data_IF_540661783958
#
_entry.id   IF_540661783958
#
_cell.length_a   1.000
_cell.length_b   1.000
_cell.length_c   1.000
_cell.angle_alpha   90.00
_cell.angle_beta   90.00
_cell.angle_gamma   90.00
#
_symmetry.space_group_name_H-M   'P 1'
#
loop_
_entity.id
_entity.type
_entity.pdbx_description
1 polymer ?
#
# COMPACT_ATOMS: atom_id res chain seq x y z
N UNK A 1 35.66 -16.53 -18.75
CA UNK A 1 34.31 -15.60 -19.05
C UNK A 1 33.73 -15.92 -18.02
N UNK A 2 33.17 -14.91 -17.03
CA UNK A 2 32.29 -14.67 -16.22
C UNK A 2 31.04 -14.25 -16.85
N UNK A 3 30.48 -14.72 -15.86
CA UNK A 3 28.33 -14.41 -15.44
C UNK A 3 27.62 -14.88 -15.50
N UNK A 4 27.52 -15.85 -14.67
CA UNK A 4 26.07 -16.58 -13.55
C UNK A 4 26.12 -15.56 -12.93
N UNK A 5 25.10 -14.81 -12.45
CA UNK A 5 24.33 -14.28 -11.59
C UNK A 5 23.28 -13.57 -12.52
N UNK A 6 22.05 -13.92 -12.13
CA UNK A 6 21.19 -14.61 -11.01
C UNK A 6 19.64 -14.35 -11.07
N UNK A 7 18.93 -15.31 -10.99
CA UNK A 7 16.94 -14.98 -10.70
C UNK A 7 16.70 -13.75 -9.73
N UNK A 8 15.80 -13.32 -9.47
CA UNK A 8 14.91 -13.18 -8.63
C UNK A 8 13.58 -12.48 -9.19
N UNK A 9 12.75 -14.12 -9.57
CA UNK A 9 11.78 -14.16 -8.93
C UNK A 9 10.51 -13.14 -8.67
N UNK A 10 9.60 -13.84 -8.98
CA UNK A 10 8.17 -13.45 -9.06
C UNK A 10 7.90 -13.55 -7.34
N UNK A 11 7.95 -13.32 -6.62
CA UNK A 11 7.28 -13.14 -5.16
C UNK A 11 6.04 -12.76 -5.05
N UNK A 12 4.72 -13.05 -5.59
CA UNK A 12 3.31 -12.94 -4.99
C UNK A 12 3.33 -12.89 -3.52
N UNK A 13 3.52 -11.74 -2.89
CA UNK A 13 3.10 -11.21 -1.58
C UNK A 13 3.29 -9.42 -1.65
N UNK A 14 2.62 -8.82 -1.93
CA UNK A 14 2.11 -7.35 -2.14
C UNK A 14 1.28 -6.70 -1.07
N UNK A 15 0.97 -6.91 0.03
CA UNK A 15 0.43 -5.99 0.49
C UNK A 15 0.98 -5.09 0.37
N UNK A 16 0.42 -3.62 -0.42
CA UNK A 16 0.89 -2.43 -0.67
C UNK A 16 2.38 -1.69 0.16
N UNK A 17 3.15 -2.38 0.13
CA UNK A 17 4.31 -2.02 1.06
C UNK A 17 4.48 -0.34 0.52
N UNK A 18 4.09 0.64 1.18
CA UNK A 18 4.55 2.21 0.76
C UNK A 18 6.02 2.32 1.69
N UNK A 19 6.92 2.69 0.44
CA UNK A 19 8.26 2.32 0.72
C UNK A 19 8.66 3.79 1.42
N UNK A 20 8.04 4.86 1.39
CA UNK A 20 7.99 5.91 2.69
C UNK A 20 7.93 5.67 3.84
N UNK A 21 7.10 4.98 3.75
CA UNK A 21 6.08 4.54 5.43
C UNK A 21 7.40 3.95 6.46
N UNK A 22 8.11 2.80 5.13
CA UNK A 22 9.16 1.75 5.96
C UNK A 22 10.32 2.81 6.38
N UNK A 23 10.65 3.58 5.78
CA UNK A 23 11.92 4.57 6.02
C UNK A 23 11.13 5.58 6.87
N UNK A 24 9.65 5.41 7.13
CA UNK A 24 9.60 6.63 8.04
C UNK A 24 10.22 8.18 8.08
N UNK A 25 9.44 8.51 6.54
CA UNK A 25 9.73 9.73 5.57
C UNK A 25 8.74 9.92 5.10
N UNK A 26 8.45 11.11 4.25
CA UNK A 26 7.57 11.85 3.56
C UNK A 26 7.65 11.63 2.17
N UNK A 27 7.35 11.48 1.20
CA UNK A 27 7.39 11.83 -0.25
C UNK A 27 8.01 12.99 -0.95
N UNK A 28 8.41 14.02 0.47
CA UNK A 28 8.57 14.79 0.27
C UNK A 28 10.23 15.41 0.79
N UNK A 29 10.52 14.33 1.36
CA UNK A 29 11.42 13.95 2.02
C UNK A 29 12.80 14.38 1.50
N UNK A 30 13.80 14.87 1.68
CA UNK A 30 15.55 15.00 0.64
C UNK A 30 16.34 13.51 0.49
N UNK A 31 16.82 13.44 0.21
CA UNK A 31 17.98 12.15 -0.24
C UNK A 31 18.58 12.45 1.57
N UNK A 32 19.21 13.01 1.96
CA UNK A 32 20.04 13.06 3.31
C UNK A 32 19.22 12.68 4.31
N UNK A 33 17.79 12.96 4.46
CA UNK A 33 16.78 12.26 5.14
C UNK A 33 16.53 11.22 5.35
N UNK A 34 16.55 10.69 3.88
CA UNK A 34 16.05 9.51 3.43
C UNK A 34 17.12 8.35 4.06
N UNK A 35 18.56 8.98 4.00
CA UNK A 35 20.06 8.18 4.15
C UNK A 35 19.70 8.29 6.09
N UNK A 36 19.76 9.38 6.51
CA UNK A 36 19.33 9.27 8.08
C UNK A 36 18.58 8.57 8.24
N UNK A 37 17.52 8.40 7.65
CA UNK A 37 16.09 7.34 8.73
C UNK A 37 16.97 5.94 8.44
N UNK A 38 17.35 5.59 7.19
CA UNK A 38 17.96 4.06 6.68
C UNK A 38 19.24 3.59 7.78
N UNK A 39 19.89 4.52 8.27
CA UNK A 39 21.21 4.27 9.26
C UNK A 39 20.44 4.05 10.55
N UNK A 40 19.60 5.13 11.03
CA UNK A 40 19.07 4.75 12.31
C UNK A 40 18.38 3.38 12.11
N UNK A 41 17.34 3.29 11.07
CA UNK A 41 16.24 1.68 11.13
C UNK A 41 17.86 0.49 10.74
N UNK A 42 18.64 0.96 10.14
CA UNK A 42 19.56 -0.56 9.63
C UNK A 42 20.48 -0.80 11.28
N UNK A 43 20.42 -0.24 11.94
CA UNK A 43 21.28 0.12 13.42
C UNK A 43 20.20 -0.48 14.16
N UNK A 44 18.78 -0.54 13.77
CA UNK A 44 17.97 -1.29 14.99
C UNK A 44 17.38 -2.84 14.43
N UNK A 45 17.33 -2.72 13.09
CA UNK A 45 17.26 -4.01 12.77
C UNK A 45 18.11 -4.81 12.02
N UNK A 46 19.71 -4.21 12.25
CA UNK A 46 20.57 -5.18 11.98
C UNK A 46 20.47 -6.28 12.27
N UNK A 47 21.17 -7.76 11.21
CA UNK A 47 21.12 -9.16 11.72
C UNK A 47 21.81 -9.50 12.56
N UNK A 48 22.98 -9.20 12.59
CA UNK A 48 24.03 -9.26 13.76
C UNK A 48 23.72 -8.87 14.69
N UNK A 49 22.22 -8.28 15.22
CA UNK A 49 21.99 -8.30 16.70
C UNK A 49 21.01 -8.82 16.96
N UNK A 50 20.31 -9.58 16.13
CA UNK A 50 19.73 -10.57 16.81
C UNK A 50 20.12 -11.92 16.97
N UNK A 51 19.64 -11.91 18.01
CA UNK A 51 19.17 -13.93 18.73
C UNK A 51 18.64 -14.53 17.62
N UNK A 52 19.39 -15.76 17.32
CA UNK A 52 18.52 -16.75 15.81
C UNK A 52 17.05 -17.43 16.28
N UNK A 53 16.25 -16.56 16.98
CA UNK A 53 15.23 -16.74 17.14
C UNK A 53 13.91 -16.08 16.81
N UNK A 54 14.65 -14.28 15.79
CA UNK A 54 13.49 -13.92 14.95
C UNK A 54 13.41 -13.48 13.86
N UNK A 55 12.92 -14.55 13.50
CA UNK A 55 12.41 -14.53 11.60
C UNK A 55 11.96 -12.75 11.61
N UNK A 56 10.68 -12.03 12.57
CA UNK A 56 10.42 -11.38 12.04
C UNK A 56 11.07 -9.72 11.94
N UNK A 57 12.43 -9.87 11.94
CA UNK A 57 13.49 -8.88 11.57
C UNK A 57 13.93 -8.78 10.51
N UNK A 58 14.36 -9.93 9.83
CA UNK A 58 14.60 -10.68 8.83
C UNK A 58 14.19 -9.97 8.05
N UNK A 59 12.91 -10.02 7.24
CA UNK A 59 11.80 -9.47 6.75
C UNK A 59 12.09 -8.12 6.49
N UNK A 60 11.96 -7.02 7.65
CA UNK A 60 12.05 -5.68 8.16
C UNK A 60 13.08 -5.14 7.60
N UNK A 61 14.76 -5.65 7.70
CA UNK A 61 15.59 -5.35 7.38
C UNK A 61 15.56 -5.79 5.63
N UNK A 62 15.41 -6.81 4.92
CA UNK A 62 14.86 -6.36 3.28
C UNK A 62 13.83 -5.67 2.55
N UNK A 63 12.68 -5.28 3.82
CA UNK A 63 11.84 -3.67 3.68
C UNK A 63 12.46 -2.71 3.25
N UNK A 64 13.48 -2.92 4.40
CA UNK A 64 14.07 -1.21 5.04
C UNK A 64 14.96 -1.21 3.40
N UNK A 65 15.98 -2.44 3.42
CA UNK A 65 16.96 -2.27 2.20
C UNK A 65 16.66 -2.07 0.91
N UNK A 66 15.08 -2.43 0.37
CA UNK A 66 14.77 -2.42 -0.89
C UNK A 66 14.03 -0.97 -0.80
N UNK A 67 13.09 -0.60 0.26
CA UNK A 67 12.82 0.96 0.35
C UNK A 67 14.06 1.97 0.29
N UNK A 68 15.61 2.12 0.67
CA UNK A 68 16.03 2.99 0.47
C UNK A 68 16.87 2.70 -0.96
N UNK A 69 17.28 1.72 -1.20
CA UNK A 69 18.00 0.79 -2.55
C UNK A 69 16.63 1.84 -3.79
N UNK A 70 15.51 2.10 -3.86
CA UNK A 70 14.17 2.72 -4.72
C UNK A 70 14.59 4.30 -4.44
N UNK A 71 14.32 4.58 -3.37
CA UNK A 71 13.83 5.66 -2.93
C UNK A 71 15.19 6.60 -2.62
N UNK A 72 16.46 6.58 -2.44
CA UNK A 72 17.72 7.15 -2.71
C UNK A 72 18.29 7.30 -4.11
N UNK A 73 17.73 6.90 -5.25
CA UNK A 73 18.06 6.43 -6.59
C UNK A 73 16.61 7.60 -7.06
N UNK A 74 17.35 8.55 -7.72
CA UNK A 74 16.32 9.81 -8.33
C UNK A 74 15.37 9.30 -9.00
N UNK A 75 15.91 8.12 -10.11
CA UNK A 75 15.23 7.66 -11.06
C UNK A 75 14.11 6.61 -10.50
N UNK A 76 14.80 5.64 -9.73
CA UNK A 76 13.81 4.71 -9.45
C UNK A 76 12.53 5.37 -8.27
N UNK A 77 13.71 6.12 -7.86
CA UNK A 77 12.03 7.22 -6.88
C UNK A 77 11.12 7.97 -8.13
N UNK A 78 11.24 8.39 -9.08
CA UNK A 78 10.72 9.03 -10.09
C UNK A 78 9.85 7.69 -10.69
N UNK A 79 10.15 6.49 -11.25
CA UNK A 79 9.34 5.27 -11.39
C UNK A 79 7.97 4.87 -10.76
N UNK A 80 8.73 5.02 -8.81
CA UNK A 80 8.34 4.10 -8.46
C UNK A 80 6.75 5.74 -7.64
N UNK A 81 6.90 6.84 -7.95
CA UNK A 81 6.11 7.84 -7.58
C UNK A 81 5.24 7.85 -8.86
N UNK A 82 5.40 7.23 -9.79
CA UNK A 82 4.42 7.36 -11.24
C UNK A 82 4.00 6.10 -10.80
N UNK A 83 3.91 4.94 -10.49
CA UNK A 83 3.72 3.55 -9.74
C UNK A 83 2.54 3.81 -9.02
N UNK A 84 2.82 4.92 -7.81
CA UNK A 84 1.71 5.28 -7.08
C UNK A 84 0.75 6.09 -7.71
N UNK A 85 1.25 7.02 -8.00
CA UNK A 85 0.19 7.81 -8.75
C UNK A 85 -0.46 7.36 -10.08
N UNK A 86 -0.20 6.42 -10.84
CA UNK A 86 -1.15 5.58 -11.48
C UNK A 86 -2.36 4.83 -10.81
N UNK A 87 -2.30 4.01 -9.54
CA UNK A 87 -2.53 3.55 -8.83
C UNK A 87 -3.69 4.35 -8.01
N UNK A 88 -3.47 4.99 -7.50
CA UNK A 88 -4.25 6.47 -6.96
C UNK A 88 -5.15 7.15 -8.04
N UNK A 89 -4.84 7.17 -9.11
CA UNK A 89 -5.39 7.48 -10.74
C UNK A 89 -6.47 6.68 -11.15
N UNK A 90 -6.22 5.68 -11.31
CA UNK A 90 -6.77 4.13 -11.56
C UNK A 90 -8.08 4.55 -10.32
N UNK A 91 -7.51 4.21 -9.13
CA UNK A 91 -8.63 3.58 -8.30
C UNK A 91 -10.05 5.26 -8.03
N UNK A 92 -9.43 6.15 -8.27
CA UNK A 92 -10.48 7.47 -8.37
C UNK A 92 -11.21 7.25 -9.37
N UNK A 93 -10.21 6.54 -11.10
CA UNK A 93 -11.20 6.83 -12.26
C UNK A 93 -12.33 5.76 -12.48
N UNK A 94 -12.14 4.69 -10.96
CA UNK A 94 -13.16 3.40 -10.96
C UNK A 94 -14.62 3.95 -10.16
N UNK A 95 -13.87 5.23 -9.00
CA UNK A 95 -15.15 5.69 -8.18
C UNK A 95 -16.48 6.36 -9.42
N UNK A 96 -17.51 5.33 -9.57
CA UNK A 96 -18.62 6.35 -10.46
C UNK A 96 -19.53 6.72 -9.29
N UNK A 97 -19.54 7.00 -7.76
CA UNK A 97 -20.71 7.39 -6.96
C UNK A 97 -19.43 7.81 -5.59
N UNK A 98 -19.97 9.00 -5.51
CA UNK A 98 -19.31 9.15 -4.03
C UNK A 98 -20.64 9.23 -2.55
N UNK A 99 -20.56 8.68 -1.45
CA UNK A 99 -21.68 8.47 -0.51
C UNK A 99 -21.29 8.97 0.62
N UNK A 100 -22.17 9.49 1.65
CA UNK A 100 -21.76 9.81 3.15
C UNK A 100 -22.35 8.36 3.78
N UNK A 101 -21.50 8.21 4.26
CA UNK A 101 -21.46 7.23 5.75
C UNK A 101 -22.89 7.40 6.49
N UNK A 102 -23.45 8.10 6.57
CA UNK A 102 -24.74 8.66 7.24
C UNK A 102 -26.17 8.11 6.78
N UNK A 103 -25.76 8.62 5.23
CA UNK A 103 -26.53 8.15 3.81
C UNK A 103 -27.06 6.86 3.71
N UNK A 104 -26.86 6.16 4.38
CA UNK A 104 -26.30 4.60 4.28
C UNK A 104 -27.46 3.92 5.38
N UNK A 105 -28.64 3.45 4.67
CA UNK A 105 -29.67 2.51 5.57
C UNK A 105 -29.04 1.32 5.51
N UNK A 106 -28.70 1.33 7.04
CA UNK A 106 -27.93 -0.08 7.47
C UNK A 106 -28.89 -0.93 8.15
N UNK A 107 -29.22 -2.38 7.51
CA UNK A 107 -30.35 -3.30 7.90
C UNK A 107 -29.66 -3.82 9.82
N UNK A 108 -29.94 -4.48 10.30
CA UNK A 108 -29.77 -4.75 11.94
C UNK A 108 -28.28 -5.94 12.38
N UNK A 109 -27.97 -6.58 10.57
CA UNK A 109 -26.89 -6.91 10.16
C UNK A 109 -25.54 -6.11 10.30
N UNK A 110 -25.90 -4.48 10.31
CA UNK A 110 -24.77 -3.94 9.68
C UNK A 110 -24.83 -3.35 8.49
N UNK A 111 -25.43 -4.05 7.17
CA UNK A 111 -25.48 -4.35 6.08
C UNK A 111 -26.32 -3.28 5.31
N UNK A 112 -25.38 -2.24 5.07
CA UNK A 112 -25.93 -1.53 3.63
C UNK A 112 -26.19 -1.90 2.13
N UNK A 113 -27.19 -1.78 1.48
CA UNK A 113 -26.98 -2.27 0.06
C UNK A 113 -27.19 -0.84 -1.29
N UNK A 114 -26.04 -0.85 -1.88
CA UNK A 114 -25.79 0.35 -3.08
C UNK A 114 -25.80 -0.48 -4.45
N UNK A 115 -26.90 0.32 -5.34
CA UNK A 115 -26.62 -0.27 -6.59
C UNK A 115 -25.61 0.66 -7.76
N UNK A 116 -25.24 -0.35 -7.97
CA UNK A 116 -24.09 -0.53 -9.02
C UNK A 116 -24.54 -0.23 -10.69
N UNK A 117 -23.83 0.73 -10.91
CA UNK A 117 -24.36 0.72 -12.78
C UNK A 117 -24.21 -0.46 -13.74
N UNK A 118 -23.52 -1.65 -13.22
CA UNK A 118 -23.59 -2.73 -14.23
C UNK A 118 -25.02 -3.58 -13.84
N UNK A 119 -25.82 -2.91 -13.21
CA UNK A 119 -27.12 -3.88 -12.84
C UNK A 119 -27.40 -4.62 -11.58
N UNK A 120 -25.88 -4.81 -10.71
CA UNK A 120 -25.58 -5.90 -9.31
C UNK A 120 -25.72 -4.41 -8.44
N UNK A 121 -26.24 -5.43 -7.24
CA UNK A 121 -25.90 -4.44 -5.63
C UNK A 121 -24.64 -4.89 -4.93
N UNK A 122 -23.73 -3.29 -4.28
CA UNK A 122 -23.01 -3.46 -3.99
C UNK A 122 -22.89 -3.48 -1.92
N UNK A 123 -22.95 -4.70 -2.00
CA UNK A 123 -23.07 -5.12 -0.17
C UNK A 123 -21.49 -4.11 1.16
N UNK A 124 -22.22 -3.43 1.33
CA UNK A 124 -21.20 -2.46 2.21
C UNK A 124 -22.00 -2.40 3.92
N UNK A 125 -20.44 -3.46 4.27
CA UNK A 125 -20.63 -4.13 5.70
C UNK A 125 -20.00 -2.39 6.81
N UNK A 126 -21.21 -2.24 7.78
CA UNK A 126 -20.50 -1.01 8.56
C UNK A 126 -19.39 -2.19 9.26
N UNK A 127 -19.02 -2.98 9.61
CA UNK A 127 -17.57 -3.30 9.93
C UNK A 127 -16.32 -3.21 9.42
N UNK A 128 -16.33 -2.58 7.95
CA UNK A 128 -15.83 -2.80 6.95
C UNK A 128 -15.29 -1.32 6.26
N UNK A 129 -16.27 -0.62 6.98
CA UNK A 129 -15.73 1.30 7.32
C UNK A 129 -15.25 1.70 8.22
N UNK A 130 -14.05 2.66 7.30
CA UNK A 130 -12.94 3.60 8.32
C UNK A 130 -13.55 4.59 8.32
N UNK A 131 -12.99 5.18 9.86
CA UNK A 131 -13.71 6.62 9.90
C UNK A 131 -13.35 8.09 8.92
N UNK A 132 -12.38 7.70 7.91
CA UNK A 132 -11.59 8.54 7.05
C UNK A 132 -12.32 8.30 5.44
N UNK A 133 -12.36 7.51 4.56
CA UNK A 133 -12.42 7.25 3.48
C UNK A 133 -12.64 5.52 3.35
N UNK A 134 -13.78 5.18 2.70
CA UNK A 134 -13.63 3.99 2.28
C UNK A 134 -13.73 3.44 0.99
N UNK A 135 -13.38 2.54 0.36
CA UNK A 135 -13.42 2.36 -1.37
C UNK A 135 -14.12 0.97 -1.36
N UNK A 136 -15.43 1.08 -1.65
CA UNK A 136 -16.02 -0.35 -1.51
C UNK A 136 -15.88 -0.86 -3.62
N UNK A 137 -15.42 -1.68 -3.75
CA UNK A 137 -15.34 -2.13 -4.70
C UNK A 137 -16.68 -2.84 -5.25
N UNK A 138 -16.88 -3.15 -6.75
CA UNK A 138 -18.40 -4.01 -7.18
C UNK A 138 -17.99 -5.14 -7.37
N UNK A 139 -18.29 -6.64 -6.84
CA UNK A 139 -17.70 -7.75 -7.26
C UNK A 139 -17.75 -8.36 -8.84
N UNK A 140 -18.59 -7.28 -9.09
CA UNK A 140 -19.23 -7.95 -10.88
C UNK A 140 -18.69 -6.90 -12.02
N UNK A 141 -18.18 -6.17 -11.34
CA UNK A 141 -17.95 -5.14 -12.06
C UNK A 141 -16.24 -4.05 -11.76
N UNK A 142 -15.39 -3.43 -12.34
CA UNK A 142 -14.53 -2.66 -11.95
C UNK A 142 -15.00 -1.46 -11.31
N UNK A 143 -16.38 -1.11 -11.09
CA UNK A 143 -16.52 0.35 -10.69
C UNK A 143 -16.52 0.04 -9.05
N UNK A 144 -16.83 1.47 -8.68
CA UNK A 144 -16.16 1.23 -7.45
C UNK A 144 -16.77 2.32 -6.45
N UNK A 145 -18.07 2.78 -5.33
CA UNK A 145 -17.97 3.12 -4.67
C UNK A 145 -17.26 3.91 -3.34
N UNK A 146 -16.91 5.20 -3.58
CA UNK A 146 -16.68 5.71 -2.00
C UNK A 146 -17.05 6.40 -0.95
N UNK A 147 -16.84 5.91 0.00
CA UNK A 147 -17.95 6.21 1.30
C UNK A 147 -16.94 6.68 2.33
N UNK A 148 -17.68 8.33 2.53
CA UNK A 148 -16.77 9.21 3.55
C UNK A 148 -17.67 9.37 5.05
#
# INVERSE_FOLDING_TARGET
>A
MENQENSLSSTSESRDINYYSVLQCNQNSTIDEIKSNYRSLIKKFHPDKQSKEQSYSDDKFIHIDKAYKTLSDEQLRKEYDAVLLEKSFNESSLIYAELEKTGLDFDSEGVAVFPCRCGQNIEIYKSVLDDEESLIECSECTNCVLIK
#
